data_IF_991530219410
#
_entry.id   IF_991530219410
#
_cell.length_a   1.000
_cell.length_b   1.000
_cell.length_c   1.000
_cell.angle_alpha   90.00
_cell.angle_beta   90.00
_cell.angle_gamma   90.00
#
_symmetry.space_group_name_H-M   'P 1'
#
loop_
_entity.id
_entity.type
_entity.pdbx_description
1 polymer ?
#
# COMPACT_ATOMS: atom_id res chain seq x y z
N UNK A 1 -47.76 -30.22 55.46
CA UNK A 1 -48.67 -29.44 54.45
C UNK A 1 -47.10 -28.03 54.34
N UNK A 2 -47.10 -28.65 53.27
CA UNK A 2 -45.38 -27.72 52.82
C UNK A 2 -46.24 -26.69 51.81
N UNK A 3 -46.18 -24.90 51.96
CA UNK A 3 -46.79 -24.19 50.69
C UNK A 3 -45.40 -23.67 50.19
N UNK A 4 -45.13 -23.74 48.78
CA UNK A 4 -44.46 -22.66 48.19
C UNK A 4 -44.99 -21.37 47.27
N UNK A 5 -44.62 -20.97 47.20
CA UNK A 5 -45.38 -20.11 46.31
C UNK A 5 -44.01 -19.93 45.03
N UNK A 6 -45.49 -20.02 43.94
CA UNK A 6 -44.50 -19.97 42.81
C UNK A 6 -43.80 -18.48 42.46
N UNK A 7 -42.50 -18.01 42.16
CA UNK A 7 -42.03 -16.99 42.02
C UNK A 7 -42.36 -16.96 40.19
N UNK A 8 -43.48 -16.23 39.36
CA UNK A 8 -43.56 -16.38 38.12
C UNK A 8 -42.72 -14.95 37.76
N UNK A 9 -41.63 -15.75 36.98
CA UNK A 9 -40.95 -14.14 36.67
C UNK A 9 -41.28 -14.19 35.16
N UNK A 10 -41.71 -12.44 34.85
CA UNK A 10 -41.72 -12.53 34.10
C UNK A 10 -41.14 -11.80 33.35
N UNK A 11 -40.41 -12.78 32.06
CA UNK A 11 -38.88 -11.86 31.02
C UNK A 11 -40.01 -11.16 29.82
N UNK A 12 -40.13 -9.92 30.18
CA UNK A 12 -40.79 -9.20 29.17
C UNK A 12 -39.17 -8.96 28.13
N UNK A 13 -39.76 -9.49 26.88
CA UNK A 13 -38.63 -9.81 25.92
C UNK A 13 -38.63 -8.83 24.90
N UNK A 14 -37.95 -7.17 25.44
CA UNK A 14 -37.77 -6.31 25.00
C UNK A 14 -37.03 -6.76 23.49
N UNK A 15 -38.03 -6.79 22.53
CA UNK A 15 -37.91 -7.14 21.23
C UNK A 15 -37.36 -5.59 20.42
N UNK A 16 -36.19 -5.01 20.74
CA UNK A 16 -35.88 -4.02 19.95
C UNK A 16 -35.82 -4.72 18.96
N UNK A 17 -36.76 -4.11 17.68
CA UNK A 17 -36.69 -4.36 16.00
C UNK A 17 -35.79 -3.20 15.46
N UNK A 18 -34.29 -4.04 15.45
CA UNK A 18 -33.25 -3.06 15.02
C UNK A 18 -33.82 -2.45 13.48
N UNK A 19 -33.98 -1.37 13.39
CA UNK A 19 -34.46 -0.62 11.76
C UNK A 19 -33.21 -0.57 11.37
N UNK A 20 -33.03 -1.33 10.28
CA UNK A 20 -31.46 -0.70 9.52
C UNK A 20 -32.04 0.08 8.71
N UNK A 21 -31.04 1.12 8.73
CA UNK A 21 -31.00 2.34 7.88
C UNK A 21 -31.65 2.30 6.58
N UNK A 22 -32.34 3.73 5.67
CA UNK A 22 -32.39 2.97 4.32
C UNK A 22 -31.49 3.52 3.79
N UNK A 23 -31.10 2.53 2.75
CA UNK A 23 -29.83 3.03 1.95
C UNK A 23 -30.05 5.02 0.87
N UNK A 24 -28.93 5.34 1.22
CA UNK A 24 -29.00 6.85 0.44
C UNK A 24 -28.68 6.72 -1.09
N UNK A 25 -29.51 6.92 -2.39
CA UNK A 25 -28.67 7.07 -3.39
C UNK A 25 -27.97 8.58 -3.42
N UNK A 26 -26.67 7.98 -3.68
CA UNK A 26 -25.75 8.98 -3.99
C UNK A 26 -24.94 9.09 -5.25
N UNK A 27 -24.51 10.55 -5.27
CA UNK A 27 -23.83 10.76 -6.92
C UNK A 27 -22.87 10.89 -6.68
N UNK A 28 -21.47 10.10 -7.63
CA UNK A 28 -20.30 10.74 -7.49
C UNK A 28 -19.98 12.10 -8.05
N UNK A 29 -20.57 13.10 -8.60
CA UNK A 29 -20.35 14.34 -9.47
C UNK A 29 -20.82 15.31 -8.27
N UNK A 30 -22.04 15.07 -7.50
CA UNK A 30 -22.19 16.00 -6.60
C UNK A 30 -21.80 15.73 -5.66
N UNK A 31 -21.05 15.01 -5.06
CA UNK A 31 -19.90 14.79 -3.70
C UNK A 31 -18.40 15.46 -4.41
N UNK A 32 -18.57 14.96 -5.47
CA UNK A 32 -17.14 15.86 -6.08
C UNK A 32 -17.23 17.80 -6.07
N UNK A 33 -18.58 18.46 -5.76
CA UNK A 33 -19.17 19.40 -5.55
C UNK A 33 -18.59 20.05 -4.51
N UNK A 34 -18.53 18.81 -3.15
CA UNK A 34 -18.43 19.42 -1.89
C UNK A 34 -17.25 20.26 -1.59
N UNK A 35 -16.92 21.34 -0.65
CA UNK A 35 -16.26 22.08 -0.12
C UNK A 35 -14.87 21.35 0.16
N UNK A 36 -15.00 20.30 0.80
CA UNK A 36 -14.14 19.44 1.33
C UNK A 36 -13.11 18.36 -0.09
N UNK A 37 -14.11 17.97 -0.84
CA UNK A 37 -13.92 17.29 -2.03
C UNK A 37 -13.00 18.26 -2.99
N UNK A 38 -12.93 19.46 -3.01
CA UNK A 38 -12.37 20.50 -3.98
C UNK A 38 -11.22 20.40 -2.87
N UNK A 39 -11.17 20.43 -1.59
CA UNK A 39 -9.68 21.06 -1.19
C UNK A 39 -8.66 19.63 -1.22
N UNK A 40 -8.98 18.58 -1.46
CA UNK A 40 -8.35 17.71 -1.93
C UNK A 40 -7.95 17.20 -3.38
N UNK A 41 -8.58 17.80 -4.06
CA UNK A 41 -8.59 17.28 -5.23
C UNK A 41 -6.71 17.78 -5.97
N UNK A 42 -6.31 16.86 -6.26
CA UNK A 42 -4.71 17.44 -6.78
C UNK A 42 -4.62 17.75 -8.45
N UNK A 43 -4.39 18.78 -8.77
CA UNK A 43 -4.12 18.84 -9.68
C UNK A 43 -3.01 18.21 -10.54
N UNK A 44 -2.40 17.46 -10.01
CA UNK A 44 -1.24 16.80 -10.44
C UNK A 44 -1.48 15.54 -10.54
N UNK A 45 -3.00 14.84 -10.05
CA UNK A 45 -3.67 13.58 -9.79
C UNK A 45 -4.67 13.76 -10.40
N UNK A 46 -5.00 13.03 -11.92
CA UNK A 46 -6.11 13.35 -12.84
C UNK A 46 -6.93 11.97 -12.37
N UNK A 47 -8.40 12.01 -12.22
CA UNK A 47 -9.15 11.10 -11.96
C UNK A 47 -10.05 11.25 -13.18
N UNK A 48 -10.14 9.72 -13.44
CA UNK A 48 -11.06 9.16 -14.12
C UNK A 48 -11.82 7.83 -14.08
N UNK A 49 -13.23 8.01 -14.00
CA UNK A 49 -14.40 7.57 -13.49
C UNK A 49 -15.25 6.24 -14.08
N UNK A 50 -15.16 5.23 -14.17
CA UNK A 50 -15.80 4.01 -14.68
C UNK A 50 -14.47 4.12 -16.27
N UNK A 51 -15.39 4.19 -17.33
CA UNK A 51 -14.64 3.71 -18.15
C UNK A 51 -14.47 5.05 -19.32
N UNK A 52 -14.04 6.47 -18.70
CA UNK A 52 -13.41 7.43 -19.11
C UNK A 52 -12.18 7.21 -19.65
N UNK A 53 -11.97 7.55 -20.87
CA UNK A 53 -10.88 7.35 -21.53
C UNK A 53 -9.36 8.58 -20.73
N UNK A 54 -8.34 7.39 -20.64
CA UNK A 54 -6.99 7.78 -19.81
C UNK A 54 -6.25 8.28 -21.04
N UNK A 55 -5.11 9.37 -20.37
CA UNK A 55 -3.74 9.42 -21.46
C UNK A 55 -3.14 7.94 -21.78
N UNK A 56 -2.43 8.31 -22.36
CA UNK A 56 -1.32 6.85 -22.64
C UNK A 56 -0.58 6.70 -21.05
N UNK A 57 -0.60 5.21 -20.71
CA UNK A 57 0.26 5.21 -19.44
C UNK A 57 1.34 4.45 -19.85
N UNK A 58 2.55 4.88 -18.84
CA UNK A 58 3.69 4.59 -18.82
C UNK A 58 3.80 2.85 -18.01
N UNK A 59 3.29 2.93 -17.20
CA UNK A 59 3.20 1.83 -16.11
C UNK A 59 1.93 1.71 -15.94
N UNK A 60 1.11 0.46 -15.33
CA UNK A 60 0.22 0.75 -14.80
C UNK A 60 0.01 -0.05 -13.64
N UNK A 61 -0.86 -0.19 -12.31
CA UNK A 61 -0.90 -0.93 -10.87
C UNK A 61 -1.53 -2.03 -11.92
N UNK A 62 -1.06 -3.07 -10.76
CA UNK A 62 -2.08 -4.41 -11.21
C UNK A 62 -3.56 -3.76 -9.79
N UNK A 63 -4.39 -4.22 -11.11
CA UNK A 63 -5.91 -4.04 -10.75
C UNK A 63 -6.42 -5.18 -9.69
N UNK A 64 -6.14 -4.41 -8.07
CA UNK A 64 -6.39 -4.93 -7.04
C UNK A 64 -6.56 -4.07 -5.78
N UNK A 65 -6.54 -2.49 -6.37
CA UNK A 65 -6.11 -2.30 -5.15
C UNK A 65 -7.90 -1.28 -5.02
N UNK A 66 -8.41 -1.82 -4.05
CA UNK A 66 -9.39 -1.45 -2.94
C UNK A 66 -9.21 -0.32 -1.31
N UNK A 67 -8.53 1.04 -2.02
CA UNK A 67 -8.60 2.06 -1.34
C UNK A 67 -9.91 1.48 0.02
N UNK A 68 -10.53 0.61 0.64
CA UNK A 68 -11.35 0.66 0.74
C UNK A 68 -10.86 1.28 2.44
N UNK A 69 -11.52 2.54 2.88
CA UNK A 69 -11.52 3.18 4.15
C UNK A 69 -12.90 3.03 5.19
N UNK A 70 -12.87 2.03 5.69
CA UNK A 70 -14.01 2.39 6.59
C UNK A 70 -13.66 3.61 7.80
N UNK A 71 -14.77 4.42 7.49
CA UNK A 71 -15.16 5.01 8.85
C UNK A 71 -15.42 4.58 10.10
N UNK A 72 -14.36 4.77 11.29
CA UNK A 72 -15.31 4.65 12.11
C UNK A 72 -14.57 5.31 13.29
N UNK A 73 -15.78 6.23 13.20
CA UNK A 73 -16.05 7.65 14.08
C UNK A 73 -17.07 7.92 14.76
N UNK A 74 -17.03 8.16 16.49
CA UNK A 74 -17.94 8.10 16.64
C UNK A 74 -18.64 9.79 16.41
N UNK A 75 -19.23 9.79 15.75
CA UNK A 75 -20.03 11.54 14.63
C UNK A 75 -21.51 11.39 15.12
N UNK A 76 -21.13 11.92 16.39
CA UNK A 76 -22.25 12.05 16.89
C UNK A 76 -23.86 12.18 15.79
N UNK A 77 -23.94 12.13 14.40
CA UNK A 77 -24.77 12.51 13.78
C UNK A 77 -25.19 10.86 12.70
N UNK A 78 -24.71 9.83 13.15
CA UNK A 78 -24.84 8.50 12.92
C UNK A 78 -26.35 8.15 12.20
N UNK A 79 -26.47 8.10 10.91
CA UNK A 79 -27.44 7.83 9.92
C UNK A 79 -27.80 9.03 9.19
N UNK A 80 -27.03 9.68 8.50
CA UNK A 80 -27.38 11.06 7.74
C UNK A 80 -26.79 10.60 6.62
N UNK A 81 -27.14 11.32 5.36
CA UNK A 81 -27.11 12.31 4.38
C UNK A 81 -25.37 12.87 4.39
N UNK A 82 -24.97 13.42 5.77
CA UNK A 82 -23.46 14.00 5.76
C UNK A 82 -22.62 13.40 6.37
N UNK A 83 -23.07 11.78 6.72
CA UNK A 83 -21.75 10.62 7.18
C UNK A 83 -21.41 10.12 5.53
N UNK A 84 -22.60 9.88 5.23
CA UNK A 84 -21.81 9.05 3.60
C UNK A 84 -21.14 10.41 2.70
N UNK A 85 -21.48 11.28 2.92
CA UNK A 85 -20.74 12.29 1.96
C UNK A 85 -19.35 12.20 2.68
N UNK A 86 -19.28 12.44 4.14
CA UNK A 86 -17.93 12.20 4.81
C UNK A 86 -16.87 11.09 4.60
N UNK A 87 -17.84 9.83 4.45
CA UNK A 87 -17.41 8.62 4.37
C UNK A 87 -17.02 9.05 2.90
N UNK A 88 -17.20 9.33 1.42
CA UNK A 88 -16.82 9.25 0.67
C UNK A 88 -15.60 9.95 0.67
N UNK A 89 -15.49 10.61 0.75
CA UNK A 89 -14.25 11.85 0.88
C UNK A 89 -13.24 12.07 1.72
N UNK A 90 -13.41 11.10 2.81
CA UNK A 90 -12.32 10.45 3.72
C UNK A 90 -11.55 9.40 2.57
N UNK A 91 -12.28 8.71 1.71
CA UNK A 91 -11.84 7.60 0.97
C UNK A 91 -11.13 7.86 -0.10
N UNK A 92 -11.61 8.85 -0.86
CA UNK A 92 -11.06 9.63 -2.11
C UNK A 92 -10.50 10.41 -1.63
N UNK A 93 -9.81 11.38 -0.78
CA UNK A 93 -9.09 11.82 -0.08
C UNK A 93 -7.67 10.69 0.17
N UNK A 94 -7.74 9.67 0.58
CA UNK A 94 -6.61 9.26 0.96
C UNK A 94 -6.44 8.15 -0.36
N UNK A 95 -7.16 7.92 -0.86
CA UNK A 95 -7.12 7.22 -2.81
C UNK A 95 -6.07 7.95 -2.73
N UNK A 96 -6.29 9.90 -3.16
CA UNK A 96 -5.36 10.60 -4.38
C UNK A 96 -3.96 10.53 -3.50
N UNK A 97 -4.01 10.01 -1.82
CA UNK A 97 -2.57 10.28 -0.78
C UNK A 97 -1.65 9.44 -1.15
N UNK A 98 -2.52 8.42 -1.48
CA UNK A 98 -2.42 6.96 -2.25
C UNK A 98 -0.99 6.91 -3.48
N UNK A 99 -2.12 7.58 -4.28
CA UNK A 99 -1.51 7.92 -5.50
C UNK A 99 -0.06 8.58 -5.83
N UNK A 100 -0.25 9.32 -5.03
CA UNK A 100 0.92 10.56 -4.56
C UNK A 100 2.04 10.03 -3.96
N UNK A 101 1.76 9.38 -3.34
CA UNK A 101 2.96 8.82 -2.39
C UNK A 101 3.79 7.72 -3.12
N UNK A 102 3.16 7.03 -4.11
CA UNK A 102 3.33 6.58 -4.71
C UNK A 102 4.18 6.52 -6.01
N UNK A 103 3.99 7.72 -6.43
CA UNK A 103 4.40 8.72 -7.70
C UNK A 103 3.63 8.63 -9.08
N UNK A 104 1.91 8.26 -8.53
CA UNK A 104 1.12 7.98 -9.78
C UNK A 104 0.65 9.43 -9.80
N UNK A 105 0.23 9.87 -11.19
CA UNK A 105 -0.68 10.91 -11.62
C UNK A 105 -1.76 10.39 -12.09
N UNK A 106 -2.02 9.08 -12.50
CA UNK A 106 -3.27 9.15 -13.02
C UNK A 106 -4.05 7.94 -11.97
N UNK A 107 -5.65 8.49 -11.43
CA UNK A 107 -5.87 7.42 -11.15
C UNK A 107 -7.43 6.72 -11.92
N UNK A 108 -7.34 5.81 -11.97
CA UNK A 108 -8.92 5.23 -13.66
C UNK A 108 -9.15 4.24 -12.69
N UNK A 109 -10.23 3.56 -13.80
CA UNK A 109 -11.24 2.35 -13.13
C UNK A 109 -12.13 3.41 -11.97
N UNK A 110 -11.95 4.08 -11.84
CA UNK A 110 -12.71 4.54 -10.27
C UNK A 110 -14.50 4.64 -10.03
N UNK A 111 -14.32 3.46 -9.20
CA UNK A 111 -16.16 2.79 -8.43
C UNK A 111 -15.85 2.96 -7.46
N UNK A 112 -16.93 3.41 -7.15
CA UNK A 112 -17.62 3.49 -5.27
C UNK A 112 -19.11 2.84 -4.92
N UNK A 113 -18.49 2.60 -3.73
CA UNK A 113 -19.66 1.30 -3.01
C UNK A 113 -19.76 1.20 -1.86
N UNK A 114 -20.65 0.44 -0.99
CA UNK A 114 -20.33 -0.10 -0.28
C UNK A 114 -20.89 -1.77 -0.09
N UNK A 115 -19.68 -2.21 1.16
CA UNK A 115 -19.32 -3.82 0.98
C UNK A 115 -18.33 -4.10 0.14
N UNK A 116 -18.27 -5.37 0.19
CA UNK A 116 -17.09 -6.45 -0.36
C UNK A 116 -17.28 -6.78 -1.57
N UNK A 117 -18.21 -6.29 -2.47
CA UNK A 117 -18.04 -6.14 -4.04
C UNK A 117 -17.65 -5.36 -4.83
N UNK A 118 -16.89 -5.60 -6.26
CA UNK A 118 -16.64 -4.64 -7.05
C UNK A 118 -17.90 -3.93 -7.59
N UNK A 119 -18.34 -2.33 -7.59
CA UNK A 119 -19.52 -1.73 -8.00
C UNK A 119 -18.81 -2.56 -9.90
N UNK A 120 -20.62 -2.44 -10.41
CA UNK A 120 -21.08 -2.42 -11.86
C UNK A 120 -20.72 -0.99 -12.37
N UNK A 121 -21.67 -0.37 -11.44
CA UNK A 121 -21.71 1.08 -11.82
C UNK A 121 -20.56 1.95 -10.97
N UNK A 122 -20.32 3.31 -11.82
CA UNK A 122 -19.30 4.13 -11.76
C UNK A 122 -19.62 5.60 -11.24
N UNK A 123 -20.71 5.90 -11.15
CA UNK A 123 -21.34 7.12 -10.84
C UNK A 123 -21.96 7.30 -10.20
N UNK A 124 -23.01 6.11 -9.66
CA UNK A 124 -23.65 5.97 -8.28
C UNK A 124 -23.68 4.84 -7.29
N UNK A 125 -23.76 5.21 -6.43
CA UNK A 125 -23.69 4.40 -5.33
C UNK A 125 -25.02 4.48 -4.59
N UNK A 126 -25.39 3.32 -3.36
CA UNK A 126 -26.28 3.38 -2.01
C UNK A 126 -25.47 3.44 -1.07
N UNK A 127 -25.57 4.38 -0.02
CA UNK A 127 -24.93 4.24 1.39
C UNK A 127 -26.47 4.24 2.25
N UNK A 128 -25.83 2.73 2.92
CA UNK A 128 -26.53 2.99 4.26
C UNK A 128 -25.45 3.26 5.07
N UNK A 129 -26.01 4.40 6.02
CA UNK A 129 -24.68 4.88 7.07
C UNK A 129 -25.19 3.60 8.17
N UNK A 130 -24.26 3.53 8.90
CA UNK A 130 -24.19 2.61 10.18
C UNK A 130 -24.21 3.22 11.17
N UNK A 131 -24.87 3.15 12.57
CA UNK A 131 -24.41 3.65 14.02
C UNK A 131 -23.03 3.51 14.07
N UNK A 132 -22.01 2.58 14.11
CA UNK A 132 -21.07 2.68 13.86
C UNK A 132 -19.41 3.15 13.10
N UNK A 133 -19.96 2.30 11.45
CA UNK A 133 -18.89 2.78 10.82
C UNK A 133 -19.47 2.40 9.74
N UNK A 134 -19.78 3.38 8.70
CA UNK A 134 -20.19 3.80 7.43
C UNK A 134 -18.76 3.21 6.74
N UNK A 135 -18.84 1.97 5.77
CA UNK A 135 -18.03 1.45 5.23
C UNK A 135 -17.89 1.91 3.36
N UNK A 136 -17.49 2.88 2.84
CA UNK A 136 -17.42 3.29 1.60
C UNK A 136 -16.34 2.80 1.10
N UNK A 137 -15.60 2.12 -0.16
CA UNK A 137 -14.93 1.47 -0.12
C UNK A 137 -15.12 2.25 -2.07
N UNK A 138 -13.71 2.36 -2.62
CA UNK A 138 -13.20 3.34 -3.61
C UNK A 138 -12.43 2.00 -3.99
N UNK A 139 -12.82 1.50 -5.32
CA UNK A 139 -11.96 0.77 -6.22
C UNK A 139 -11.81 1.94 -7.84
N UNK A 140 -10.05 1.45 -7.46
CA UNK A 140 -9.53 2.25 -8.78
C UNK A 140 -8.20 1.37 -9.00
N UNK A 141 -7.52 1.77 -10.35
CA UNK A 141 -6.17 1.35 -10.94
C UNK A 141 -5.60 2.78 -10.85
N UNK A 142 -4.23 2.62 -10.47
CA UNK A 142 -3.29 3.50 -10.94
C UNK A 142 -2.43 3.52 -11.86
N UNK A 143 -2.05 4.82 -12.48
CA UNK A 143 -1.31 4.98 -13.80
C UNK A 143 -0.23 5.96 -13.72
N UNK A 144 0.93 5.61 -13.90
CA UNK A 144 2.23 6.89 -14.68
C UNK A 144 1.79 7.28 -15.97
N UNK A 145 2.00 8.58 -15.61
CA UNK A 145 2.26 8.96 -17.39
C UNK A 145 4.22 8.92 -17.68
N UNK A 146 4.36 8.90 -18.50
CA UNK A 146 5.57 9.10 -18.73
C UNK A 146 6.47 10.86 -18.18
N UNK A 147 5.74 11.50 -18.05
CA UNK A 147 5.66 12.85 -17.41
C UNK A 147 6.01 12.30 -15.61
N UNK A 148 5.57 12.05 -15.24
CA UNK A 148 5.43 11.35 -13.99
C UNK A 148 6.41 10.36 -13.50
N UNK A 149 6.34 9.44 -14.55
CA UNK A 149 7.72 8.29 -14.85
C UNK A 149 8.81 9.57 -14.30
N UNK A 150 9.06 10.02 -15.30
CA UNK A 150 10.32 11.07 -15.23
C UNK A 150 10.30 11.67 -14.01
N UNK A 151 9.56 12.77 -13.14
CA UNK A 151 9.64 13.25 -12.06
C UNK A 151 9.73 12.37 -11.00
N UNK A 152 9.06 10.87 -11.13
CA UNK A 152 9.71 9.68 -9.65
C UNK A 152 11.37 9.62 -10.16
N UNK A 153 11.46 9.51 -10.97
CA UNK A 153 13.08 9.07 -11.28
C UNK A 153 13.96 10.48 -11.19
N UNK A 154 13.50 11.61 -11.44
CA UNK A 154 14.59 12.57 -10.85
C UNK A 154 14.38 12.57 -9.53
N UNK A 155 13.41 12.94 -8.81
CA UNK A 155 13.15 12.69 -6.92
C UNK A 155 14.34 11.77 -6.92
N UNK A 156 14.15 10.39 -7.25
CA UNK A 156 14.85 9.32 -6.73
C UNK A 156 16.37 9.79 -6.96
N UNK A 157 16.57 10.57 -7.93
CA UNK A 157 18.19 11.03 -8.36
C UNK A 157 18.61 11.93 -7.55
N UNK A 158 17.34 12.57 -7.06
CA UNK A 158 17.64 13.83 -6.30
C UNK A 158 18.11 12.99 -4.72
N UNK A 159 17.31 12.16 -4.29
CA UNK A 159 17.37 11.79 -3.20
C UNK A 159 18.58 10.72 -3.06
N UNK A 160 19.48 10.50 -4.25
CA UNK A 160 20.63 9.88 -3.92
C UNK A 160 21.43 10.98 -3.74
N UNK A 161 21.37 12.27 -4.16
CA UNK A 161 22.40 13.21 -3.75
C UNK A 161 22.34 13.57 -2.23
N UNK A 162 21.25 13.49 -1.19
CA UNK A 162 21.28 14.04 0.13
C UNK A 162 22.52 13.41 0.67
N UNK A 163 23.24 14.12 1.36
CA UNK A 163 24.56 13.62 2.59
C UNK A 163 23.88 12.06 2.92
N UNK A 164 24.86 11.82 2.90
CA UNK A 164 24.72 10.08 3.71
C UNK A 164 24.66 10.56 5.14
N UNK A 165 23.58 9.92 6.21
CA UNK A 165 23.54 10.01 7.29
C UNK A 165 24.31 8.50 7.96
N UNK A 166 24.77 8.89 9.66
CA UNK A 166 25.42 7.92 9.82
C UNK A 166 24.64 7.03 10.23
N UNK A 167 25.03 5.45 10.55
CA UNK A 167 24.39 4.33 10.12
C UNK A 167 23.26 4.50 11.28
N UNK A 168 22.15 3.81 11.76
CA UNK A 168 21.39 3.95 13.23
C UNK A 168 22.08 3.37 13.96
N UNK A 169 22.02 3.36 15.26
CA UNK A 169 22.52 2.84 16.97
C UNK A 169 22.62 0.95 16.19
N UNK A 170 23.84 0.56 16.57
CA UNK A 170 24.23 -0.54 16.12
C UNK A 170 24.60 -1.34 15.09
N UNK A 171 24.17 -0.65 13.93
CA UNK A 171 24.31 -0.67 12.60
C UNK A 171 25.40 -0.20 11.59
N UNK A 172 25.79 -0.62 10.82
CA UNK A 172 26.61 -0.82 9.56
C UNK A 172 26.16 -0.34 8.44
N UNK A 173 27.06 0.31 7.60
CA UNK A 173 26.21 0.29 6.07
C UNK A 173 27.36 -0.91 5.37
N UNK A 174 26.81 -1.29 4.47
CA UNK A 174 27.91 -2.50 3.68
C UNK A 174 27.75 -1.70 2.10
N UNK A 175 28.52 -1.92 1.44
CA UNK A 175 28.45 -1.96 0.04
C UNK A 175 27.68 -2.83 -0.40
N UNK A 176 26.40 -2.52 -1.27
CA UNK A 176 25.89 -3.49 -2.03
C UNK A 176 27.04 -4.46 -3.25
N UNK A 177 27.47 -3.59 -3.94
CA UNK A 177 27.89 -4.50 -5.27
C UNK A 177 29.09 -5.68 -4.73
N UNK A 178 29.15 -5.79 -3.87
CA UNK A 178 29.99 -7.41 -3.32
C UNK A 178 28.51 -8.61 -3.47
N UNK A 179 26.96 -8.02 -2.53
CA UNK A 179 26.44 -8.82 -3.03
C UNK A 179 25.60 -8.85 -4.56
N UNK A 180 25.90 -8.24 -5.03
CA UNK A 180 25.35 -7.85 -6.30
C UNK A 180 26.24 -9.15 -7.27
N UNK A 181 27.32 -8.95 -6.90
CA UNK A 181 28.77 -9.82 -7.68
C UNK A 181 28.41 -11.13 -7.28
N UNK A 182 27.85 -11.61 -6.15
CA UNK A 182 27.88 -13.19 -5.31
C UNK A 182 26.94 -13.89 -6.26
N UNK A 183 27.81 -15.18 -6.58
CA UNK A 183 27.16 -16.15 -7.21
C UNK A 183 25.71 -16.58 -6.12
N UNK A 184 25.76 -16.46 -4.99
CA UNK A 184 24.50 -16.68 -3.68
C UNK A 184 23.63 -16.02 -4.52
N UNK A 185 23.53 -14.67 -5.09
CA UNK A 185 22.36 -13.81 -5.67
C UNK A 185 22.30 -14.31 -6.52
N UNK A 186 22.71 -15.07 -7.71
CA UNK A 186 22.49 -15.32 -8.76
C UNK A 186 21.81 -16.79 -9.05
N UNK A 187 22.17 -17.66 -8.04
CA UNK A 187 21.53 -18.75 -8.02
C UNK A 187 19.91 -18.59 -7.14
N UNK A 188 19.98 -17.63 -6.35
CA UNK A 188 18.55 -17.10 -5.66
C UNK A 188 17.62 -16.58 -6.77
N UNK A 189 18.53 -15.36 -7.63
CA UNK A 189 17.06 -14.75 -8.78
C UNK A 189 17.13 -16.08 -10.01
N UNK A 190 17.85 -16.73 -10.12
CA UNK A 190 17.73 -17.43 -10.97
C UNK A 190 17.96 -16.80 -12.37
N UNK A 191 16.88 -17.72 -13.51
CA UNK A 191 17.17 -17.30 -15.11
C UNK A 191 15.27 -16.21 -15.20
N UNK A 192 14.54 -16.38 -14.34
CA UNK A 192 13.15 -15.63 -14.02
C UNK A 192 13.13 -14.22 -13.57
N UNK A 193 13.85 -14.08 -12.31
CA UNK A 193 13.49 -12.91 -12.04
C UNK A 193 14.86 -11.45 -11.98
N UNK A 194 14.58 -10.87 -12.22
CA UNK A 194 15.78 -9.56 -12.31
C UNK A 194 15.66 -8.43 -11.11
N UNK A 195 16.63 -8.29 -10.52
CA UNK A 195 16.67 -7.24 -9.72
C UNK A 195 17.72 -5.92 -10.06
N UNK A 196 16.80 -5.08 -9.93
CA UNK A 196 16.79 -3.69 -10.55
C UNK A 196 17.14 -2.67 -9.03
N UNK A 197 18.02 -2.30 -8.70
CA UNK A 197 18.26 -1.54 -7.43
C UNK A 197 18.36 0.03 -7.61
N UNK A 198 17.27 0.84 -6.87
CA UNK A 198 17.35 2.16 -6.94
C UNK A 198 17.15 2.35 -7.72
N UNK A 199 17.08 3.81 -9.25
CA UNK A 199 16.88 4.19 -9.96
C UNK A 199 16.37 2.90 -11.43
N UNK A 200 17.32 2.18 -11.22
CA UNK A 200 18.10 1.49 -12.46
C UNK A 200 17.38 0.30 -13.04
N UNK A 201 15.39 1.20 -13.14
CA UNK A 201 14.76 0.34 -13.31
C UNK A 201 14.07 0.20 -14.59
N UNK A 202 14.14 -0.76 -15.41
CA UNK A 202 13.41 -0.68 -16.77
C UNK A 202 12.36 0.05 -16.87
N UNK A 203 11.32 0.47 -17.43
CA UNK A 203 9.76 0.64 -17.78
C UNK A 203 9.09 -0.89 -17.91
N UNK A 204 7.87 -0.87 -17.25
CA UNK A 204 7.09 -1.95 -16.51
C UNK A 204 5.89 -1.93 -17.28
N UNK A 205 5.12 -3.19 -17.78
CA UNK A 205 3.38 -3.20 -17.66
C UNK A 205 2.85 -2.69 -16.39
N UNK A 206 3.53 -3.68 -15.42
CA UNK A 206 2.81 -3.50 -14.13
C UNK A 206 3.14 -3.65 -13.12
N UNK A 207 2.91 -3.17 -11.94
CA UNK A 207 3.87 -3.31 -10.99
C UNK A 207 2.57 -3.26 -9.63
N UNK A 208 3.08 -3.62 -8.38
CA UNK A 208 2.44 -4.18 -7.47
C UNK A 208 2.30 -2.46 -6.49
N UNK A 209 1.14 -2.17 -6.12
CA UNK A 209 0.35 -1.15 -5.62
C UNK A 209 1.65 -0.27 -4.42
N UNK A 210 1.85 -1.33 -3.40
CA UNK A 210 2.92 -0.85 -2.56
C UNK A 210 4.08 -1.38 -2.50
N UNK A 211 5.35 -1.15 -1.99
CA UNK A 211 6.40 -2.16 -1.64
C UNK A 211 6.44 -2.79 -0.64
N UNK A 212 6.41 -3.92 -0.67
CA UNK A 212 7.08 -5.00 0.04
C UNK A 212 8.21 -5.11 1.09
N UNK A 213 8.32 -5.17 2.84
CA UNK A 213 9.34 -4.85 2.68
C UNK A 213 9.24 -6.14 3.93
N UNK A 214 11.02 -7.15 3.49
CA UNK A 214 11.06 -7.95 4.06
C UNK A 214 12.34 -7.69 4.97
N UNK A 215 12.11 -8.27 6.03
CA UNK A 215 13.40 -8.54 7.10
C UNK A 215 14.09 -9.49 7.43
N UNK A 216 14.96 -10.06 7.01
CA UNK A 216 15.58 -11.42 7.11
C UNK A 216 16.73 -11.25 7.81
N UNK A 217 17.18 -12.23 9.20
CA UNK A 217 18.33 -12.57 10.00
C UNK A 217 19.09 -13.11 9.98
N UNK A 218 20.80 -13.27 9.92
CA UNK A 218 21.62 -14.46 10.24
C UNK A 218 22.27 -14.48 11.48
N UNK A 219 22.93 -15.48 11.76
CA UNK A 219 23.67 -15.86 12.90
C UNK A 219 25.12 -15.00 13.08
N UNK A 220 25.42 -14.47 14.03
CA UNK A 220 27.03 -13.96 14.07
C UNK A 220 27.83 -14.81 14.58
N UNK A 221 27.55 -15.54 15.65
CA UNK A 221 28.75 -16.76 15.90
C UNK A 221 29.75 -17.39 15.18
N UNK A 222 30.96 -16.30 15.40
CA UNK A 222 32.57 -16.21 15.06
C UNK A 222 32.61 -15.68 13.53
N UNK A 223 31.65 -15.15 12.95
CA UNK A 223 31.39 -14.36 12.05
C UNK A 223 31.48 -12.38 11.93
N UNK A 224 32.66 -12.32 10.66
CA UNK A 224 32.73 -10.97 10.83
C UNK A 224 31.17 -10.17 10.76
N UNK A 225 30.83 -9.33 10.90
CA UNK A 225 29.43 -8.52 11.24
C UNK A 225 29.12 -8.58 9.70
N UNK A 226 29.84 -7.85 8.60
CA UNK A 226 30.00 -7.80 7.20
C UNK A 226 29.27 -9.14 6.60
N UNK A 227 29.84 -10.41 6.68
CA UNK A 227 29.66 -11.75 6.20
C UNK A 227 27.90 -12.26 6.86
N UNK A 228 27.57 -11.84 8.20
CA UNK A 228 26.41 -11.97 8.79
C UNK A 228 25.41 -11.25 7.79
N UNK A 229 25.98 -9.91 7.63
CA UNK A 229 25.08 -9.36 6.96
C UNK A 229 24.69 -9.36 5.60
N UNK A 230 25.85 -9.60 5.25
CA UNK A 230 25.55 -10.39 3.83
C UNK A 230 25.02 -11.50 3.55
N UNK A 231 24.72 -12.18 4.60
CA UNK A 231 23.74 -13.44 4.10
C UNK A 231 22.53 -12.82 4.67
N UNK A 232 21.96 -12.03 5.83
CA UNK A 232 20.83 -11.47 5.96
C UNK A 232 19.74 -11.20 4.51
N UNK A 233 20.88 -9.93 4.33
CA UNK A 233 21.05 -9.27 2.54
C UNK A 233 20.13 -10.51 1.59
N UNK A 234 21.08 -11.67 1.64
CA UNK A 234 20.28 -12.41 0.80
C UNK A 234 19.61 -13.29 0.83
N UNK A 235 19.23 -13.60 1.94
CA UNK A 235 18.06 -14.17 2.94
C UNK A 235 17.10 -12.99 2.35
N UNK A 236 16.84 -12.21 3.02
CA UNK A 236 15.96 -10.93 2.23
C UNK A 236 15.32 -10.93 1.02
N UNK A 237 16.58 -11.38 0.58
CA UNK A 237 16.59 -10.92 -2.00
C UNK A 237 15.56 -12.48 -1.63
N UNK A 238 16.22 -13.65 -1.27
CA UNK A 238 15.59 -14.99 -1.56
C UNK A 238 14.06 -15.27 -1.67
N UNK A 239 13.45 -14.37 -0.14
CA UNK A 239 12.38 -14.04 0.31
C UNK A 239 11.55 -13.54 -0.69
N UNK A 240 11.73 -11.76 -1.41
CA UNK A 240 11.47 -11.39 -2.34
C UNK A 240 11.35 -12.41 -3.65
N UNK A 241 12.40 -13.20 -3.96
CA UNK A 241 12.07 -13.53 -5.34
C UNK A 241 11.33 -14.82 -5.19
N UNK A 242 11.15 -15.69 -4.12
CA UNK A 242 10.18 -16.63 -3.97
C UNK A 242 8.76 -16.14 -3.34
N UNK A 243 8.50 -14.56 -2.93
CA UNK A 243 6.82 -14.15 -3.22
C UNK A 243 6.78 -13.70 -4.89
N UNK A 244 7.58 -12.46 -5.47
CA UNK A 244 7.59 -12.83 -6.59
C UNK A 244 6.93 -13.67 -7.37
N UNK A 245 7.62 -14.81 -7.80
CA UNK A 245 7.43 -16.47 -8.39
C UNK A 245 6.09 -16.26 -7.98
N UNK A 246 5.71 -16.59 -6.38
CA UNK A 246 4.40 -16.63 -6.39
C UNK A 246 3.34 -15.95 -7.11
N UNK A 247 3.79 -14.21 -6.90
CA UNK A 247 2.64 -13.66 -7.70
C UNK A 247 2.53 -13.70 -9.26
N UNK A 248 3.14 -14.60 -9.94
CA UNK A 248 3.67 -14.22 -10.97
C UNK A 248 4.79 -12.97 -11.74
N UNK A 249 5.14 -12.15 -10.84
CA UNK A 249 6.46 -11.28 -11.29
C UNK A 249 7.82 -12.11 -11.82
N UNK A 250 7.89 -11.17 -12.75
CA UNK A 250 9.64 -11.30 -13.07
C UNK A 250 10.70 -10.40 -12.58
N UNK A 251 10.21 -9.65 -11.63
CA UNK A 251 11.37 -8.53 -11.86
C UNK A 251 10.75 -8.31 -10.03
N UNK A 252 12.36 -7.68 -9.65
CA UNK A 252 12.05 -6.69 -8.35
C UNK A 252 13.02 -5.24 -8.28
N UNK A 253 11.68 -4.55 -8.03
CA UNK A 253 12.70 -2.84 -8.79
C UNK A 253 12.42 -2.26 -7.59
N UNK A 254 13.52 -1.01 -8.09
CA UNK A 254 13.61 0.09 -6.76
C UNK A 254 14.07 -0.77 -5.35
N UNK A 255 14.65 -1.75 -5.46
CA UNK A 255 15.40 -2.51 -4.39
C UNK A 255 15.74 -1.44 -3.32
N UNK A 256 15.52 -1.00 -2.67
CA UNK A 256 16.59 -0.23 -1.38
C UNK A 256 16.96 -1.14 -0.23
N UNK A 257 17.71 -0.63 0.81
CA UNK A 257 17.11 -0.85 2.29
C UNK A 257 16.63 0.07 3.10
N UNK A 258 15.98 -0.35 4.09
CA UNK A 258 14.72 0.27 4.71
C UNK A 258 15.29 -0.40 6.13
N UNK A 259 15.20 1.15 7.40
CA UNK A 259 15.43 0.82 8.44
C UNK A 259 14.82 1.64 9.31
N UNK A 260 13.95 1.65 10.28
CA UNK A 260 12.90 2.62 11.51
C UNK A 260 12.29 4.06 10.53
N UNK A 261 11.57 3.20 9.41
CA UNK A 261 10.50 4.07 8.27
C UNK A 261 11.25 4.62 7.25
N UNK A 262 12.22 4.99 7.07
CA UNK A 262 13.58 5.18 6.63
C UNK A 262 14.30 4.56 5.69
N UNK A 263 14.48 5.09 4.19
CA UNK A 263 15.15 4.69 3.04
C UNK A 263 16.67 5.20 3.78
N UNK A 264 17.62 3.69 3.48
CA UNK A 264 19.15 4.17 3.41
C UNK A 264 19.37 5.32 2.51
N UNK A 265 20.37 6.18 2.54
CA UNK A 265 20.65 7.61 2.25
C UNK A 265 21.25 6.97 0.68
N UNK A 266 22.16 6.33 0.93
CA UNK A 266 22.45 5.69 -0.68
C UNK A 266 22.17 4.67 -1.21
N UNK A 267 21.86 4.68 -2.43
CA UNK A 267 21.05 3.49 -3.07
C UNK A 267 22.04 2.21 -3.17
N UNK A 268 22.85 2.70 -3.43
CA UNK A 268 24.34 1.43 -2.92
C UNK A 268 24.89 0.92 -2.34
N UNK A 269 24.12 1.30 -0.76
CA UNK A 269 24.98 0.63 0.39
C UNK A 269 23.37 0.08 1.32
N UNK A 270 23.61 -1.10 2.19
CA UNK A 270 22.85 -1.74 2.47
C UNK A 270 22.81 -1.33 4.36
N UNK A 271 22.18 -0.90 5.06
CA UNK A 271 21.82 -0.87 6.12
C UNK A 271 22.12 -2.33 6.94
N UNK A 272 22.64 -2.72 7.71
CA UNK A 272 22.40 -3.52 8.57
C UNK A 272 22.66 -3.07 10.18
N UNK A 273 21.46 -3.91 10.68
CA UNK A 273 21.55 -3.98 12.32
C UNK A 273 22.92 -4.92 12.91
N UNK A 274 23.77 -4.88 13.53
CA UNK A 274 24.39 -5.91 14.22
C UNK A 274 24.05 -6.01 15.39
N UNK A 275 23.68 -7.26 15.94
CA UNK A 275 23.43 -7.94 17.39
C UNK A 275 24.30 -8.83 18.18
N UNK A 276 24.25 -8.90 19.45
CA UNK A 276 25.26 -10.16 19.77
C UNK A 276 25.31 -11.43 18.83
N UNK A 277 24.04 -11.72 18.67
CA UNK A 277 23.67 -12.87 18.19
C UNK A 277 23.49 -13.12 16.29
N UNK A 278 22.92 -12.24 16.55
CA UNK A 278 22.36 -11.58 15.23
C UNK A 278 22.70 -10.52 14.53
N UNK A 279 22.79 -10.85 13.11
CA UNK A 279 22.55 -9.45 12.15
C UNK A 279 21.68 -9.51 11.76
N UNK A 280 20.67 -8.35 10.98
CA UNK A 280 19.27 -8.20 10.58
C UNK A 280 19.23 -7.01 9.07
N UNK A 281 18.51 -7.39 8.20
CA UNK A 281 18.43 -6.41 7.09
C UNK A 281 17.03 -6.12 6.52
N UNK A 282 16.58 -4.89 6.29
CA UNK A 282 15.04 -5.07 5.65
C UNK A 282 15.52 -4.73 4.62
N UNK A 283 14.99 -5.10 3.26
CA UNK A 283 15.15 -4.51 1.98
C UNK A 283 13.63 -4.43 1.90
N UNK A 284 13.23 -3.28 1.02
CA UNK A 284 12.10 -2.63 0.39
C UNK A 284 12.46 -2.96 -0.94
N UNK A 285 11.07 -3.22 -1.94
CA UNK A 285 11.03 -3.00 -3.13
C UNK A 285 9.61 -3.33 -3.42
N UNK A 286 9.71 -3.14 -4.98
CA UNK A 286 8.08 -3.47 -5.72
C UNK A 286 8.57 -4.58 -6.38
N UNK A 287 7.47 -5.86 -6.73
CA UNK A 287 7.31 -6.49 -7.94
C UNK A 287 7.07 -6.14 -9.27
N UNK A 288 7.46 -6.14 -10.22
CA UNK A 288 6.88 -5.91 -11.47
C UNK A 288 6.91 -7.14 -12.23
N UNK A 289 6.38 -6.94 -14.19
CA UNK A 289 6.06 -7.61 -15.52
C UNK A 289 6.84 -6.83 -15.90
N UNK A 290 8.36 -6.89 -16.79
CA UNK A 290 8.76 -5.92 -18.04
C UNK A 290 7.80 -6.02 -18.94
N UNK A 291 7.98 -5.12 -19.89
CA UNK A 291 7.27 -5.36 -21.08
C UNK A 291 8.21 -6.04 -21.89
#
# INVERSE_FOLDING_TARGET
MLNRPLLALVLASLAFTASAADPIPMRVSELLQSERARQFLDPDVKLYWGDEATPPLLEISREDVNTGISLSGKVFSAGTREHCVAAFENALDSMIRHARNLGYDVVFNIRVGQGKGVPTESQTFSCTPAYRATDIRIWSSFGMTEAAAQRFADAQKQLATLPARAPAKDAIFMPLAPVQASPELKKILGRHVRAYWGTDAPTYDERTNSPYEYTEYAETAGRAPEEACRQATLKALGAMVKEARKEDFDSLVRIRSYHNGQLTPAPTDIECEVGKKWASVTLRAYMANRK
#
